data_IF_290695970493
#
_entry.id   IF_290695970493
#
_cell.length_a   1.000
_cell.length_b   1.000
_cell.length_c   1.000
_cell.angle_alpha   90.00
_cell.angle_beta   90.00
_cell.angle_gamma   90.00
#
_symmetry.space_group_name_H-M   'P 1'
#
loop_
_entity.id
_entity.type
_entity.pdbx_description
1 polymer ?
#
# COMPACT_ATOMS: atom_id res chain seq x y z
N UNK A 1 -15.82 -3.46 -12.22
CA UNK A 1 -16.20 -2.75 -11.17
C UNK A 1 -16.78 -1.34 -11.46
N UNK A 2 -17.85 -0.98 -10.82
CA UNK A 2 -18.14 0.12 -10.14
C UNK A 2 -17.60 1.11 -9.47
N UNK A 3 -16.19 2.11 -9.88
CA UNK A 3 -15.70 2.90 -9.30
C UNK A 3 -16.36 3.57 -8.91
N UNK A 4 -16.75 3.61 -7.72
CA UNK A 4 -17.47 4.57 -7.04
C UNK A 4 -16.42 5.79 -6.44
N UNK A 5 -16.51 6.82 -6.80
CA UNK A 5 -15.93 8.12 -5.98
C UNK A 5 -15.57 8.31 -4.75
N UNK A 6 -14.49 8.30 -4.34
CA UNK A 6 -14.10 8.10 -2.83
C UNK A 6 -14.07 10.04 -2.61
N UNK A 7 -14.34 10.78 -1.94
CA UNK A 7 -14.50 12.44 -1.71
C UNK A 7 -13.91 12.23 -0.32
N UNK A 8 -12.94 13.08 0.42
CA UNK A 8 -12.83 13.51 1.58
C UNK A 8 -13.73 13.33 2.91
N UNK A 9 -15.41 13.62 2.27
CA UNK A 9 -16.29 14.07 3.51
C UNK A 9 -16.58 12.54 3.28
N UNK A 10 -16.54 11.30 2.48
CA UNK A 10 -16.94 10.04 2.91
C UNK A 10 -15.95 9.32 3.48
N UNK A 11 -14.84 10.01 3.52
CA UNK A 11 -13.58 8.74 4.43
C UNK A 11 -13.82 9.85 5.94
N UNK A 12 -13.85 11.04 6.02
CA UNK A 12 -13.81 11.34 7.17
C UNK A 12 -15.21 10.65 7.74
N UNK A 13 -16.38 10.55 7.18
CA UNK A 13 -17.39 9.67 7.76
C UNK A 13 -17.51 8.30 7.98
N UNK A 14 -16.81 7.78 7.37
CA UNK A 14 -16.38 6.02 7.57
C UNK A 14 -15.16 6.26 8.67
N UNK A 15 -14.39 6.83 8.34
CA UNK A 15 -13.24 6.78 9.42
C UNK A 15 -13.99 7.14 11.09
N UNK A 16 -15.01 8.03 11.17
CA UNK A 16 -15.48 8.69 12.40
C UNK A 16 -16.39 7.40 12.79
N UNK A 17 -17.32 6.89 11.75
CA UNK A 17 -17.60 5.35 12.12
C UNK A 17 -16.65 4.56 12.58
N UNK A 18 -15.96 4.42 12.04
CA UNK A 18 -14.56 3.11 13.05
C UNK A 18 -14.22 3.61 14.27
N UNK A 19 -13.59 5.01 14.50
CA UNK A 19 -13.12 5.45 15.68
C UNK A 19 -14.67 5.68 16.75
N UNK A 20 -15.69 5.39 16.30
CA UNK A 20 -16.87 5.43 17.46
C UNK A 20 -17.02 3.71 18.06
N UNK A 21 -16.33 3.13 17.03
CA UNK A 21 -16.30 1.48 18.27
C UNK A 21 -14.72 1.07 18.76
N UNK A 22 -14.13 2.43 18.99
CA UNK A 22 -12.77 2.24 20.02
C UNK A 22 -13.81 2.49 20.92
N UNK A 23 -12.98 1.76 22.24
CA UNK A 23 -13.68 1.73 23.81
C UNK A 23 -13.40 3.51 24.17
N UNK A 24 -12.80 4.37 23.70
CA UNK A 24 -12.04 5.43 24.16
C UNK A 24 -12.60 6.51 22.84
N UNK A 25 -13.46 6.36 22.03
CA UNK A 25 -14.06 7.17 21.12
C UNK A 25 -12.74 7.48 19.82
N UNK A 26 -12.92 8.51 19.30
CA UNK A 26 -11.77 9.20 18.20
C UNK A 26 -12.54 10.12 17.45
N UNK A 27 -11.85 10.86 16.93
CA UNK A 27 -12.23 12.09 16.02
C UNK A 27 -11.48 12.43 14.99
N UNK A 28 -12.11 12.47 13.72
CA UNK A 28 -11.31 12.68 12.51
C UNK A 28 -11.00 14.16 12.79
N UNK A 29 -9.74 14.74 12.65
CA UNK A 29 -9.49 16.16 12.49
C UNK A 29 -9.09 17.18 11.22
N UNK A 30 -8.83 16.26 10.53
CA UNK A 30 -8.02 16.56 9.04
C UNK A 30 -7.99 15.20 8.11
N UNK A 31 -8.70 15.35 7.02
CA UNK A 31 -8.56 14.46 5.90
C UNK A 31 -8.06 15.16 4.59
N UNK A 32 -6.90 14.74 4.11
CA UNK A 32 -6.01 14.90 3.24
C UNK A 32 -5.48 13.42 2.22
N UNK A 33 -4.91 13.93 0.65
CA UNK A 33 -4.75 13.11 0.26
C UNK A 33 -2.38 13.08 0.08
N UNK A 34 -2.40 11.88 0.39
CA UNK A 34 -0.55 12.15 0.30
C UNK A 34 -0.04 12.31 -1.02
N UNK A 35 0.99 12.10 -1.38
CA UNK A 35 1.70 12.54 -2.76
C UNK A 35 1.53 11.11 -3.61
N UNK A 36 0.93 10.52 -3.14
CA UNK A 36 0.56 8.71 -3.75
C UNK A 36 -0.70 8.64 -4.09
N UNK A 37 -1.67 9.87 -3.29
CA UNK A 37 -2.91 9.91 -3.65
C UNK A 37 -3.94 9.11 -2.71
N UNK A 38 -3.26 8.65 -1.49
CA UNK A 38 -3.92 7.94 -0.58
C UNK A 38 -4.69 8.54 0.12
N UNK A 39 -5.22 8.48 1.18
CA UNK A 39 -5.77 9.02 2.14
C UNK A 39 -5.57 8.94 3.42
N UNK A 40 -5.03 10.02 4.19
CA UNK A 40 -4.85 10.26 5.25
C UNK A 40 -5.60 10.97 6.20
N UNK A 41 -5.81 10.56 7.06
CA UNK A 41 -6.96 10.84 8.41
C UNK A 41 -5.78 11.26 9.32
N UNK A 42 -5.81 12.30 9.76
CA UNK A 42 -5.41 13.04 11.30
C UNK A 42 -6.55 12.80 12.35
N UNK A 43 -6.40 11.82 13.01
CA UNK A 43 -7.20 12.05 14.19
C UNK A 43 -6.85 12.27 15.24
N UNK A 44 -7.29 12.74 16.52
CA UNK A 44 -7.61 12.47 18.27
C UNK A 44 -8.03 11.68 18.20
N UNK A 45 -7.29 10.46 19.43
CA UNK A 45 -7.98 9.30 20.07
C UNK A 45 -6.91 9.57 21.33
N UNK A 46 -8.38 10.12 22.76
CA UNK A 46 -8.09 9.81 23.50
C UNK A 46 -8.21 8.67 24.33
N UNK A 47 -6.82 8.12 24.75
CA UNK A 47 -6.44 7.16 25.83
C UNK A 47 -6.14 6.09 25.44
N UNK A 48 -5.32 5.13 26.05
CA UNK A 48 -5.01 3.26 26.26
C UNK A 48 -4.29 2.86 24.38
N UNK A 49 -4.16 3.30 24.11
CA UNK A 49 -3.95 2.61 22.49
C UNK A 49 -2.04 2.21 22.38
N UNK A 50 -1.55 3.12 23.47
CA UNK A 50 -0.46 3.07 23.49
C UNK A 50 -0.01 3.72 24.62
N UNK A 51 1.53 3.41 25.64
CA UNK A 51 2.11 3.78 26.86
C UNK A 51 2.37 5.48 26.16
N UNK A 52 2.56 5.64 25.07
CA UNK A 52 3.04 7.04 24.24
C UNK A 52 1.62 7.79 24.58
N UNK A 53 0.53 7.36 24.69
CA UNK A 53 -0.61 8.25 24.87
C UNK A 53 -1.32 8.42 26.51
N UNK A 54 -0.48 8.47 27.45
CA UNK A 54 -0.09 8.58 29.17
C UNK A 54 0.42 10.12 28.92
N UNK A 55 -0.27 11.44 28.81
CA UNK A 55 0.52 12.94 28.68
C UNK A 55 1.27 12.29 30.42
N UNK A 56 2.62 13.46 30.55
CA UNK A 56 3.36 13.23 31.33
C UNK A 56 2.67 13.12 32.90
N UNK A 57 3.20 11.71 33.56
CA UNK A 57 2.73 11.00 34.62
C UNK A 57 1.62 10.31 34.93
N UNK A 58 0.93 9.81 33.39
CA UNK A 58 -0.01 9.15 33.39
C UNK A 58 -1.41 9.34 33.39
N UNK A 59 -0.93 10.78 32.71
CA UNK A 59 -2.39 11.62 32.67
C UNK A 59 -3.18 11.27 31.31
N UNK A 60 -4.47 10.60 31.03
CA UNK A 60 -5.18 10.54 29.91
C UNK A 60 -5.50 11.56 29.19
N UNK A 61 -5.18 11.98 27.75
CA UNK A 61 -5.58 12.78 27.24
C UNK A 61 -7.24 12.89 26.85
N UNK A 62 -8.19 13.98 27.03
CA UNK A 62 -9.08 14.19 26.46
C UNK A 62 -9.46 14.89 25.04
N UNK A 63 -10.43 14.53 24.54
CA UNK A 63 -10.30 15.36 22.66
C UNK A 63 -10.15 16.51 22.95
N UNK A 64 -11.11 17.27 23.87
CA UNK A 64 -11.00 18.81 24.00
C UNK A 64 -9.41 19.50 24.49
N UNK A 65 -8.61 18.30 25.02
CA UNK A 65 -7.27 18.86 25.31
C UNK A 65 -6.58 19.35 24.04
N UNK A 66 -5.91 20.54 24.38
CA UNK A 66 -4.95 21.30 23.21
C UNK A 66 -3.57 20.44 23.08
N UNK A 67 -2.96 19.61 23.76
CA UNK A 67 -1.98 18.89 23.73
C UNK A 67 -2.38 17.02 23.71
N UNK A 68 -3.66 16.85 23.08
CA UNK A 68 -3.91 15.67 22.73
C UNK A 68 -3.34 15.47 21.45
N UNK A 69 -2.35 14.17 21.65
CA UNK A 69 -2.11 14.01 20.09
C UNK A 69 -2.61 13.64 19.05
N UNK A 70 -1.58 13.86 17.95
CA UNK A 70 -2.84 13.65 16.87
C UNK A 70 -2.10 12.57 16.31
N UNK A 71 -2.80 11.68 15.63
CA UNK A 71 -2.32 10.00 15.31
C UNK A 71 -2.78 10.09 13.92
N UNK A 72 -2.01 9.74 12.83
CA UNK A 72 -1.75 9.51 11.34
C UNK A 72 -2.74 8.58 10.94
N UNK A 73 -3.74 8.08 10.11
CA UNK A 73 -4.30 6.71 9.56
C UNK A 73 -4.07 6.79 7.64
N UNK A 74 -3.57 5.86 7.66
CA UNK A 74 -3.94 5.59 6.26
C UNK A 74 -5.10 4.69 6.03
N UNK A 75 -6.30 5.30 4.96
CA UNK A 75 -7.51 4.95 5.02
C UNK A 75 -7.87 4.52 3.81
N UNK A 76 -8.57 3.52 3.60
CA UNK A 76 -8.61 2.64 2.50
C UNK A 76 -10.16 2.30 2.53
N UNK A 77 -11.49 2.64 1.62
CA UNK A 77 -12.21 2.16 1.18
C UNK A 77 -12.62 1.38 -0.19
N UNK A 78 -13.39 0.21 0.48
CA UNK A 78 -13.71 -0.60 -0.18
C UNK A 78 -15.14 -1.13 -0.43
N UNK A 79 -15.71 -0.61 -1.81
CA UNK A 79 -17.28 -0.95 -1.54
C UNK A 79 -17.43 -2.15 -2.32
N UNK A 80 -18.51 -2.65 -0.89
CA UNK A 80 -18.80 -4.00 -1.43
C UNK A 80 -20.86 -4.27 -1.49
N UNK A 81 -20.67 -4.59 -2.82
CA UNK A 81 -22.18 -4.45 -3.33
C UNK A 81 -22.89 -5.40 -2.76
N UNK A 82 -24.57 -5.41 -2.82
CA UNK A 82 -25.51 -5.94 -2.06
C UNK A 82 -25.33 -7.78 -2.19
N UNK A 83 -25.12 -8.52 -1.55
CA UNK A 83 -25.06 -9.95 -1.06
C UNK A 83 -25.91 -10.03 -0.40
N UNK A 84 -26.64 -11.53 -1.05
CA UNK A 84 -27.67 -12.02 0.54
C UNK A 84 -28.92 -11.41 0.79
N UNK A 85 -28.99 -10.34 0.49
CA UNK A 85 -30.12 -9.37 0.50
C UNK A 85 -29.53 -8.42 2.04
N UNK A 86 -28.38 -7.76 2.08
CA UNK A 86 -27.66 -6.87 2.57
C UNK A 86 -27.83 -5.64 2.05
N UNK A 87 -27.77 -4.64 2.49
CA UNK A 87 -27.59 -3.11 1.51
C UNK A 87 -26.30 -3.34 1.45
N UNK A 88 -25.82 -2.42 0.37
CA UNK A 88 -24.09 -2.34 -0.15
C UNK A 88 -23.76 -1.13 1.19
N UNK A 89 -22.72 -1.60 1.63
CA UNK A 89 -21.33 -0.46 2.64
C UNK A 89 -20.46 -0.84 1.94
N UNK A 90 -19.63 0.40 2.36
CA UNK A 90 -18.40 0.49 2.52
C UNK A 90 -17.63 -0.25 3.73
N UNK A 91 -16.60 -0.68 3.17
CA UNK A 91 -15.81 -1.26 4.24
C UNK A 91 -14.42 -0.67 4.23
N UNK A 92 -14.21 -0.24 6.04
CA UNK A 92 -13.09 0.59 6.03
C UNK A 92 -11.75 -0.19 6.54
N UNK A 93 -10.99 -0.14 6.02
CA UNK A 93 -9.39 -0.67 6.20
C UNK A 93 -8.75 0.59 6.57
N UNK A 94 -7.79 0.84 7.56
CA UNK A 94 -7.12 1.82 8.08
C UNK A 94 -5.49 1.22 8.79
N UNK A 95 -4.97 1.77 8.57
CA UNK A 95 -3.45 1.25 9.24
C UNK A 95 -2.94 2.62 9.78
N UNK A 96 -2.02 2.69 11.04
CA UNK A 96 -0.97 3.85 11.51
C UNK A 96 -0.16 4.46 10.19
N UNK A 97 0.17 5.70 10.42
CA UNK A 97 0.79 6.41 9.63
C UNK A 97 1.56 6.97 10.70
N UNK A 98 2.71 7.91 9.93
CA UNK A 98 3.55 8.83 10.40
C UNK A 98 4.18 9.34 8.81
N UNK A 99 4.72 11.25 9.26
CA UNK A 99 5.00 11.69 7.89
C UNK A 99 4.05 11.55 6.60
N UNK A 100 2.54 11.50 6.57
CA UNK A 100 1.99 11.06 5.15
C UNK A 100 2.58 9.45 4.79
N UNK A 101 3.29 8.71 5.71
CA UNK A 101 3.48 7.16 4.89
C UNK A 101 3.37 6.16 5.91
N UNK A 102 2.78 5.26 5.24
CA UNK A 102 1.95 4.30 6.07
C UNK A 102 2.68 3.35 6.76
N UNK A 103 2.65 2.89 8.41
CA UNK A 103 3.88 2.44 9.00
C UNK A 103 3.78 0.93 8.71
N UNK A 104 5.18 0.40 8.61
CA UNK A 104 4.90 -1.00 8.60
C UNK A 104 4.07 -1.82 9.86
N UNK A 105 3.20 -2.33 9.42
CA UNK A 105 2.15 -2.89 10.59
C UNK A 105 2.41 -4.58 10.61
N UNK A 106 2.33 -5.20 11.38
CA UNK A 106 3.32 -6.64 11.84
C UNK A 106 2.42 -7.86 10.79
N UNK A 107 1.79 -7.23 10.28
CA UNK A 107 1.19 -8.58 8.82
C UNK A 107 1.96 -8.53 7.63
N UNK A 108 2.41 -7.44 7.47
CA UNK A 108 3.63 -7.06 6.02
C UNK A 108 5.11 -7.30 6.41
N UNK A 109 5.32 -7.80 7.57
CA UNK A 109 6.38 -8.34 7.74
C UNK A 109 7.05 -9.55 7.40
N UNK A 110 5.83 -10.42 7.46
CA UNK A 110 6.32 -12.26 7.65
C UNK A 110 5.77 -13.04 6.81
N UNK A 111 4.57 -12.47 5.60
CA UNK A 111 4.04 -13.25 4.48
C UNK A 111 4.48 -12.61 3.58
N UNK A 112 5.58 -13.48 2.81
CA UNK A 112 5.74 -13.28 1.58
C UNK A 112 5.13 -12.79 0.41
N UNK A 113 5.11 -11.77 0.12
CA UNK A 113 4.18 -11.06 -1.12
C UNK A 113 3.11 -12.31 -1.62
N UNK A 114 1.99 -11.35 -1.22
CA UNK A 114 0.29 -12.06 -1.33
C UNK A 114 0.46 -10.43 -2.77
N UNK A 115 0.65 -11.03 -3.82
CA UNK A 115 0.64 -9.76 -4.86
C UNK A 115 -0.47 -9.46 -5.23
N UNK A 116 -1.91 -9.68 -4.12
CA UNK A 116 -3.16 -9.43 -4.87
C UNK A 116 -3.69 -8.62 -3.84
N UNK A 117 -2.95 -8.30 -2.49
CA UNK A 117 -3.24 -7.24 -1.62
C UNK A 117 -3.25 -5.61 -1.86
N UNK A 118 -4.19 -5.21 -1.92
CA UNK A 118 -4.42 -3.48 -2.51
C UNK A 118 -3.37 -2.88 -1.82
N UNK A 119 -1.82 -2.92 -2.10
CA UNK A 119 -0.96 -1.95 -1.92
C UNK A 119 -0.86 -0.64 -2.06
N UNK A 120 -0.45 -0.27 -0.69
CA UNK A 120 -0.08 1.64 -0.61
C UNK A 120 0.67 1.79 -1.87
N UNK A 121 0.55 2.79 -2.95
CA UNK A 121 1.84 3.04 -4.01
C UNK A 121 3.25 3.35 -3.39
N UNK A 122 3.12 3.89 -1.81
CA UNK A 122 4.01 4.56 -1.06
C UNK A 122 5.42 2.83 -0.87
N UNK A 123 4.24 2.08 -0.69
CA UNK A 123 4.67 0.86 -0.25
C UNK A 123 5.27 -0.18 -1.03
N UNK A 124 4.70 0.27 -2.17
CA UNK A 124 5.36 -0.24 -3.95
C UNK A 124 6.83 0.48 -4.19
N UNK A 125 6.53 1.99 -3.96
CA UNK A 125 7.99 2.74 -4.28
C UNK A 125 8.98 2.18 -3.51
N UNK A 126 8.81 1.80 -2.10
CA UNK A 126 9.84 1.52 -1.16
C UNK A 126 10.32 0.01 -1.05
N UNK A 127 9.18 -0.86 -2.01
CA UNK A 127 9.91 -2.61 -2.61
C UNK A 127 10.86 -2.15 -3.64
N UNK A 128 10.00 -1.23 -4.62
CA UNK A 128 10.76 -0.87 -5.31
C UNK A 128 12.14 -0.25 -5.29
N UNK A 129 11.93 0.96 -4.65
CA UNK A 129 13.48 0.86 -4.27
C UNK A 129 14.61 0.08 -3.69
N UNK A 130 14.21 -0.32 -2.66
CA UNK A 130 14.67 -1.54 -1.79
C UNK A 130 15.25 -2.52 -2.51
N UNK A 131 15.00 -3.35 -3.37
CA UNK A 131 15.31 -4.38 -5.00
C UNK A 131 16.25 -3.62 -5.42
N UNK A 132 16.19 -1.96 -6.17
CA UNK A 132 17.24 -1.80 -6.95
C UNK A 132 18.35 -1.11 -6.22
N UNK A 133 18.30 -0.88 -4.62
CA UNK A 133 19.69 -0.93 -3.93
C UNK A 133 20.28 -1.69 -3.41
N UNK A 134 19.91 -2.42 -3.34
CA UNK A 134 19.68 -4.32 -2.99
C UNK A 134 19.72 -5.48 -4.28
N UNK A 135 19.72 -5.43 -5.44
CA UNK A 135 19.09 -6.87 -6.46
C UNK A 135 19.81 -8.25 -5.68
N UNK A 136 18.74 -8.95 -6.04
CA UNK A 136 19.03 -10.43 -5.49
C UNK A 136 18.53 -11.15 -6.71
N UNK A 137 19.58 -11.80 -7.16
CA UNK A 137 19.14 -12.63 -8.62
C UNK A 137 18.03 -13.65 -8.27
N UNK A 138 17.90 -14.07 -7.25
CA UNK A 138 17.08 -15.43 -6.84
C UNK A 138 15.76 -14.42 -6.86
N UNK A 139 15.78 -13.38 -6.26
CA UNK A 139 14.13 -12.67 -6.17
C UNK A 139 13.90 -12.35 -7.27
N UNK A 140 14.73 -11.61 -8.26
CA UNK A 140 14.64 -11.32 -9.56
C UNK A 140 13.96 -12.34 -10.38
N UNK A 141 14.52 -13.82 -10.42
CA UNK A 141 14.49 -15.30 -11.18
C UNK A 141 13.05 -15.03 -10.56
N UNK A 142 12.47 -15.39 -9.52
CA UNK A 142 11.13 -15.32 -9.10
C UNK A 142 9.94 -14.55 -9.47
N UNK A 143 10.59 -13.39 -10.15
CA UNK A 143 9.42 -11.94 -10.07
C UNK A 143 9.29 -12.32 -11.70
N UNK A 144 10.61 -12.95 -12.03
CA UNK A 144 10.63 -12.73 -14.03
C UNK A 144 9.48 -14.28 -14.28
N UNK A 145 10.01 -15.47 -13.41
CA UNK A 145 8.39 -16.32 -14.01
C UNK A 145 7.42 -16.34 -13.64
N UNK A 146 6.88 -15.52 -12.84
CA UNK A 146 5.73 -14.73 -12.30
C UNK A 146 5.04 -13.67 -13.92
N UNK A 147 5.86 -13.09 -14.06
CA UNK A 147 5.94 -12.39 -15.42
C UNK A 147 5.46 -13.10 -16.41
N UNK A 148 6.14 -14.15 -16.59
CA UNK A 148 6.16 -15.15 -18.06
C UNK A 148 4.74 -15.58 -17.47
N UNK A 149 3.76 -15.98 -16.63
CA UNK A 149 2.25 -16.07 -16.62
C UNK A 149 1.72 -14.85 -16.59
N UNK A 150 1.75 -13.46 -16.94
CA UNK A 150 1.30 -12.24 -16.75
C UNK A 150 0.59 -12.76 -18.63
N UNK A 151 -0.56 -11.84 -18.87
CA UNK A 151 -1.51 -11.86 -19.84
C UNK A 151 -0.46 -10.23 -20.24
N UNK A 152 -0.83 -10.51 -21.47
CA UNK A 152 -0.11 -8.77 -22.18
C UNK A 152 -1.15 -8.83 -23.67
N UNK A 153 -1.80 -7.38 -23.81
CA UNK A 153 -2.76 -7.25 -24.95
C UNK A 153 -1.84 -7.37 -26.15
N UNK A 154 -2.43 -6.95 -27.43
CA UNK A 154 -2.07 -6.65 -28.88
C UNK A 154 -0.99 -5.17 -28.67
N UNK A 155 -0.55 -4.75 -27.71
CA UNK A 155 0.18 -3.22 -28.06
C UNK A 155 1.28 -3.87 -26.88
N UNK A 156 1.75 -4.96 -26.79
CA UNK A 156 2.43 -5.24 -25.80
C UNK A 156 2.75 -4.37 -24.53
N UNK A 157 1.61 -4.66 -23.83
CA UNK A 157 1.17 -4.28 -22.10
C UNK A 157 0.71 -5.16 -21.67
N UNK A 158 0.85 -5.31 -20.06
CA UNK A 158 0.74 -5.60 -19.50
C UNK A 158 -0.95 -5.78 -18.86
N UNK A 159 -2.03 -6.62 -18.88
CA UNK A 159 -3.78 -6.47 -18.93
C UNK A 159 -4.12 -6.56 -17.78
N UNK A 160 -3.03 -7.21 -15.96
CA UNK A 160 -3.46 -6.71 -15.20
C UNK A 160 -2.35 -6.23 -14.32
N UNK A 161 -2.14 -5.53 -12.97
CA UNK A 161 -1.01 -5.28 -12.25
C UNK A 161 -0.10 -6.04 -12.02
N UNK A 162 1.29 -5.92 -12.28
CA UNK A 162 2.28 -6.68 -11.85
C UNK A 162 3.11 -6.24 -10.74
N UNK A 163 2.90 -6.79 -9.49
CA UNK A 163 4.11 -6.03 -8.54
C UNK A 163 3.67 -4.90 -8.10
N UNK A 164 4.24 -3.86 -8.83
CA UNK A 164 4.48 -2.41 -8.85
C UNK A 164 4.22 -1.67 -9.79
N UNK A 165 4.05 -1.88 -10.85
CA UNK A 165 3.45 -1.92 -12.43
C UNK A 165 2.05 -2.11 -12.58
N UNK A 166 1.23 -0.95 -13.07
CA UNK A 166 -0.01 -0.84 -13.51
C UNK A 166 -0.56 -1.53 -15.01
N UNK A 167 -1.58 -2.11 -14.91
CA UNK A 167 -2.07 -2.54 -15.94
C UNK A 167 -2.40 -1.68 -17.17
N UNK A 168 -1.74 -1.76 -18.54
CA UNK A 168 -1.59 -1.13 -19.60
C UNK A 168 0.47 -0.57 -19.06
N UNK A 169 1.19 -1.06 -18.06
CA UNK A 169 2.49 -1.12 -18.37
C UNK A 169 3.63 -1.76 -19.58
N UNK A 170 4.11 -0.76 -20.43
CA UNK A 170 4.64 -1.50 -21.47
C UNK A 170 5.51 -2.83 -20.35
N UNK A 171 5.38 -4.12 -21.61
CA UNK A 171 6.35 -4.91 -21.03
C UNK A 171 7.98 -4.79 -21.10
N UNK A 172 8.44 -3.73 -22.47
CA UNK A 172 9.40 -3.48 -22.57
C UNK A 172 10.23 -2.69 -21.76
N UNK A 173 9.41 -1.34 -20.97
CA UNK A 173 10.11 -1.01 -19.67
C UNK A 173 10.05 -1.95 -18.58
N UNK A 174 8.90 -3.16 -18.52
CA UNK A 174 9.49 -3.94 -16.96
C UNK A 174 10.71 -4.98 -17.76
N UNK A 175 10.94 -5.43 -19.12
CA UNK A 175 12.37 -6.24 -19.19
C UNK A 175 13.40 -4.78 -19.20
N UNK A 176 13.37 -3.78 -19.33
CA UNK A 176 14.45 -2.92 -19.42
C UNK A 176 15.10 -2.61 -18.08
N UNK A 177 14.20 -2.45 -17.02
CA UNK A 177 14.34 -2.85 -15.53
C UNK A 177 14.91 -3.70 -14.97
N UNK A 178 14.50 -5.38 -15.47
CA UNK A 178 15.24 -6.40 -15.08
C UNK A 178 16.44 -6.26 -15.71
N UNK A 179 16.81 -5.54 -17.12
CA UNK A 179 18.05 -6.11 -17.20
C UNK A 179 19.25 -4.95 -16.50
N UNK A 180 18.78 -3.72 -16.37
CA UNK A 180 19.36 -2.55 -15.54
C UNK A 180 19.75 -3.67 -14.13
N UNK A 181 18.65 -4.58 -13.59
CA UNK A 181 18.97 -5.01 -12.46
C UNK A 181 20.39 -6.12 -12.72
N UNK A 182 20.13 -6.48 -13.90
CA UNK A 182 20.81 -8.10 -13.98
C UNK A 182 22.76 -7.80 -14.19
N UNK A 183 23.58 -8.13 -13.90
CA UNK A 183 24.79 -7.83 -13.90
C UNK A 183 25.50 -7.93 -15.20
N UNK A 184 24.87 -9.52 -15.78
CA UNK A 184 25.05 -9.71 -16.75
C UNK A 184 24.60 -9.58 -17.99
N UNK A 185 23.17 -8.67 -17.57
CA UNK A 185 22.01 -8.61 -18.53
C UNK A 185 21.09 -9.66 -18.78
N UNK A 186 19.53 -8.95 -18.39
CA UNK A 186 18.38 -9.88 -17.94
C UNK A 186 18.55 -11.65 -18.86
N UNK A 187 19.21 -11.69 -20.26
CA UNK A 187 19.07 -12.75 -20.86
C UNK A 187 20.29 -13.78 -20.59
N UNK A 188 21.60 -13.51 -19.89
CA UNK A 188 22.31 -14.79 -19.62
C UNK A 188 22.03 -15.29 -17.99
N UNK A 189 21.75 -13.63 -17.03
CA UNK A 189 21.31 -14.14 -15.68
C UNK A 189 19.80 -14.64 -15.78
N UNK A 190 19.12 -14.53 -16.34
CA UNK A 190 17.95 -14.94 -15.74
C UNK A 190 16.90 -15.77 -17.02
N UNK A 191 17.70 -15.90 -18.12
CA UNK A 191 16.95 -16.64 -19.37
C UNK A 191 17.86 -17.62 -19.98
N UNK A 192 19.68 -17.51 -18.99
CA UNK A 192 20.21 -18.84 -19.44
C UNK A 192 21.35 -18.55 -20.79
N UNK A 193 20.79 -17.68 -21.35
CA UNK A 193 21.48 -17.90 -23.05
C UNK A 193 22.81 -17.45 -22.60
N UNK A 194 23.71 -18.09 -23.16
CA UNK A 194 25.21 -18.00 -23.56
C UNK A 194 25.66 -16.55 -24.16
N UNK A 195 26.34 -15.97 -23.22
CA UNK A 195 26.84 -14.92 -23.57
C UNK A 195 27.45 -15.12 -24.88
N UNK A 196 27.24 -13.80 -26.22
CA UNK A 196 28.00 -14.23 -27.47
C UNK A 196 29.34 -13.79 -27.25
N UNK A 197 30.11 -14.65 -27.39
CA UNK A 197 31.81 -14.18 -27.22
C UNK A 197 31.99 -13.06 -28.81
N UNK A 198 32.30 -12.04 -27.95
CA UNK A 198 32.82 -11.46 -29.05
C UNK A 198 34.02 -11.48 -29.18
N UNK A 199 34.37 -12.37 -30.05
CA UNK A 199 35.89 -12.54 -30.77
C UNK A 199 36.45 -11.13 -31.71
#
# INVERSE_FOLDING_TARGET
MVTKEITKELVEKQMNSTLSYFPWGGKVIAVRQNEWGEWIADCKIPGHYSRDCDGPGGHYYRMEDADCPIRQFMVVLEYHEARFGMEPWWLTRYWEAANNMREPTFPESMDFFDPDAPRSPYILAKIKASIEKHPCLFQLQEMWDKFADTPINSEDEIEQPFYFWEAGTSRFDIWHWFDELCPNGLAVDLMGETPKTVF
#
